data_IF_852492290199
#
_entry.id   IF_852492290199
#
_cell.length_a   1.000
_cell.length_b   1.000
_cell.length_c   1.000
_cell.angle_alpha   90.00
_cell.angle_beta   90.00
_cell.angle_gamma   90.00
#
_symmetry.space_group_name_H-M   'P 1'
#
loop_
_entity.id
_entity.type
_entity.pdbx_description
1 polymer ?
2 non-polymer ?
3 water ?
#
# COMPACT_ATOMS: atom_id res chain seq x y z
N UNK A 8 -7.94 -45.52 8.20
CA UNK A 8 -7.45 -44.66 9.27
C UNK A 8 -7.82 -43.20 9.02
N UNK A 9 -8.26 -42.90 7.79
CA UNK A 9 -8.91 -41.62 7.53
C UNK A 9 -10.38 -41.83 7.17
N UNK A 10 -11.24 -41.44 8.10
CA UNK A 10 -12.68 -41.51 7.93
C UNK A 10 -13.19 -40.08 7.83
N UNK A 11 -13.26 -39.58 6.59
CA UNK A 11 -13.66 -38.21 6.27
C UNK A 11 -15.00 -37.85 6.88
N UNK A 12 -15.96 -38.76 6.83
CA UNK A 12 -17.30 -38.44 7.31
C UNK A 12 -17.42 -38.41 8.83
N UNK A 13 -16.51 -39.08 9.53
CA UNK A 13 -16.51 -38.93 10.97
C UNK A 13 -15.77 -37.64 11.29
N UNK A 14 -14.59 -37.48 10.68
CA UNK A 14 -13.74 -36.31 10.93
C UNK A 14 -14.36 -34.95 10.60
N UNK A 15 -15.37 -34.94 9.73
CA UNK A 15 -15.91 -33.67 9.24
C UNK A 15 -17.12 -33.22 10.05
N UNK A 16 -17.52 -34.05 11.01
CA UNK A 16 -18.71 -33.77 11.80
C UNK A 16 -18.64 -32.41 12.49
N UNK A 17 -17.50 -32.11 13.11
CA UNK A 17 -17.27 -30.80 13.71
C UNK A 17 -17.58 -29.68 12.74
N UNK A 18 -16.84 -29.64 11.64
CA UNK A 18 -17.00 -28.61 10.62
C UNK A 18 -18.41 -28.62 10.06
N UNK A 19 -18.95 -29.81 9.89
CA UNK A 19 -20.28 -29.95 9.29
C UNK A 19 -21.38 -29.31 10.14
N UNK A 20 -21.39 -29.61 11.43
CA UNK A 20 -22.43 -29.02 12.28
C UNK A 20 -22.23 -27.51 12.38
N UNK A 21 -20.97 -27.08 12.46
CA UNK A 21 -20.65 -25.65 12.43
C UNK A 21 -21.27 -24.97 11.22
N UNK A 22 -21.04 -25.55 10.06
CA UNK A 22 -21.57 -25.01 8.82
C UNK A 22 -23.10 -25.04 8.77
N UNK A 23 -23.69 -26.19 9.11
CA UNK A 23 -25.13 -26.36 8.94
C UNK A 23 -25.93 -25.45 9.89
N UNK A 24 -25.34 -25.14 11.05
CA UNK A 24 -26.03 -24.32 12.04
C UNK A 24 -25.81 -22.82 11.85
N UNK A 25 -24.67 -22.45 11.28
CA UNK A 25 -24.33 -21.03 11.15
C UNK A 25 -25.49 -20.17 10.66
N UNK A 26 -25.67 -18.99 11.28
CA UNK A 26 -26.63 -17.99 10.81
C UNK A 26 -26.05 -17.21 9.62
N UNK A 27 -26.93 -16.57 8.85
CA UNK A 27 -26.46 -15.90 7.65
C UNK A 27 -25.66 -14.66 8.01
N UNK A 28 -25.45 -14.44 9.30
CA UNK A 28 -24.77 -13.24 9.78
C UNK A 28 -23.32 -13.55 10.04
N UNK A 29 -23.00 -14.84 10.06
CA UNK A 29 -21.64 -15.31 10.24
C UNK A 29 -20.98 -15.60 8.90
N UNK A 30 -19.68 -15.29 8.80
CA UNK A 30 -18.88 -15.77 7.68
C UNK A 30 -18.90 -17.29 7.74
N UNK A 31 -19.04 -17.94 6.60
CA UNK A 31 -18.98 -19.39 6.58
C UNK A 31 -17.56 -19.87 6.34
N UNK A 32 -16.70 -18.95 5.91
CA UNK A 32 -15.38 -19.33 5.41
C UNK A 32 -14.30 -19.31 6.49
N UNK A 33 -14.45 -18.40 7.45
CA UNK A 33 -13.40 -18.13 8.43
C UNK A 33 -12.86 -19.38 9.13
N UNK A 34 -11.55 -19.58 9.03
CA UNK A 34 -10.89 -20.71 9.66
C UNK A 34 -9.55 -20.29 10.23
N UNK A 35 -9.40 -20.40 11.56
CA UNK A 35 -8.15 -20.04 12.22
C UNK A 35 -7.62 -18.70 11.76
N UNK A 36 -8.51 -17.72 11.69
CA UNK A 36 -8.17 -16.39 11.25
C UNK A 36 -8.36 -15.41 12.41
N UNK A 37 -7.27 -15.12 13.12
CA UNK A 37 -7.28 -14.40 14.40
C UNK A 37 -7.75 -12.96 14.30
N UNK A 38 -8.47 -12.51 15.33
CA UNK A 38 -9.01 -11.15 15.31
C UNK A 38 -7.91 -10.13 15.17
N UNK A 39 -6.78 -10.41 15.79
CA UNK A 39 -5.66 -9.48 15.77
C UNK A 39 -5.12 -9.35 14.34
N UNK A 40 -5.02 -10.48 13.65
CA UNK A 40 -4.67 -10.48 12.23
C UNK A 40 -5.70 -9.71 11.41
N UNK A 41 -6.98 -10.05 11.58
CA UNK A 41 -8.07 -9.34 10.91
C UNK A 41 -7.95 -7.84 11.11
N UNK A 42 -7.66 -7.44 12.35
CA UNK A 42 -7.51 -6.02 12.69
C UNK A 42 -6.24 -5.39 12.09
N UNK A 43 -5.14 -6.14 12.07
CA UNK A 43 -3.90 -5.63 11.48
C UNK A 43 -4.05 -5.39 9.97
N UNK A 44 -4.84 -6.22 9.31
CA UNK A 44 -5.09 -6.04 7.88
C UNK A 44 -5.89 -4.76 7.64
N UNK A 45 -6.90 -4.54 8.49
CA UNK A 45 -7.66 -3.30 8.38
C UNK A 45 -6.75 -2.09 8.57
N UNK A 46 -5.84 -2.21 9.52
CA UNK A 46 -4.89 -1.15 9.78
C UNK A 46 -4.07 -0.88 8.50
N UNK A 47 -3.53 -1.93 7.91
CA UNK A 47 -2.68 -1.80 6.74
C UNK A 47 -3.51 -1.34 5.52
N UNK A 48 -4.75 -1.79 5.43
CA UNK A 48 -5.64 -1.19 4.45
C UNK A 48 -5.65 0.33 4.60
N UNK A 49 -5.87 0.81 5.83
CA UNK A 49 -5.94 2.24 6.06
C UNK A 49 -4.64 2.95 5.71
N UNK A 50 -3.52 2.26 5.91
CA UNK A 50 -2.21 2.84 5.63
C UNK A 50 -2.00 3.04 4.12
N UNK A 51 -2.42 2.05 3.32
CA UNK A 51 -2.28 2.12 1.87
C UNK A 51 -3.25 3.17 1.38
N UNK A 52 -4.47 3.10 1.90
CA UNK A 52 -5.48 4.07 1.51
C UNK A 52 -5.04 5.50 1.81
N UNK A 53 -4.41 5.73 2.97
CA UNK A 53 -3.92 7.08 3.28
C UNK A 53 -2.81 7.51 2.33
N UNK A 54 -1.85 6.61 2.10
CA UNK A 54 -0.73 6.92 1.20
C UNK A 54 -1.20 7.19 -0.25
N UNK A 55 -2.23 6.47 -0.67
CA UNK A 55 -2.84 6.75 -1.96
C UNK A 55 -3.33 8.20 -2.00
N UNK A 56 -3.95 8.65 -0.91
CA UNK A 56 -4.55 9.99 -0.85
C UNK A 56 -3.45 11.05 -0.86
N UNK A 57 -2.40 10.79 -0.10
CA UNK A 57 -1.24 11.68 -0.07
C UNK A 57 -0.63 11.78 -1.45
N UNK A 58 -0.47 10.64 -2.12
CA UNK A 58 0.08 10.66 -3.47
C UNK A 58 -0.80 11.46 -4.42
N UNK A 59 -2.11 11.40 -4.21
CA UNK A 59 -3.03 12.16 -5.04
C UNK A 59 -2.83 13.66 -4.80
N UNK A 60 -2.54 14.03 -3.56
CA UNK A 60 -2.27 15.44 -3.26
C UNK A 60 -0.98 15.91 -3.97
N UNK A 61 0.04 15.05 -3.96
CA UNK A 61 1.29 15.37 -4.63
C UNK A 61 1.05 15.61 -6.10
N UNK A 62 0.18 14.79 -6.67
CA UNK A 62 -0.18 14.94 -8.06
C UNK A 62 -0.73 16.33 -8.34
N UNK A 63 -1.67 16.77 -7.50
CA UNK A 63 -2.30 18.07 -7.73
C UNK A 63 -1.28 19.19 -7.59
N UNK A 64 -0.30 18.98 -6.73
CA UNK A 64 0.73 20.00 -6.58
C UNK A 64 1.51 20.18 -7.90
N UNK A 65 1.99 19.07 -8.47
CA UNK A 65 2.77 19.16 -9.71
C UNK A 65 1.94 19.50 -10.95
N UNK A 66 0.62 19.29 -10.85
CA UNK A 66 -0.30 19.73 -11.89
C UNK A 66 -0.47 21.26 -11.95
N UNK A 67 -0.11 21.98 -10.89
CA UNK A 67 -0.30 23.44 -10.91
C UNK A 67 0.49 24.10 -12.03
N UNK A 68 -0.18 24.96 -12.79
CA UNK A 68 0.42 25.57 -13.96
C UNK A 68 1.79 26.20 -13.69
N UNK A 69 1.99 26.74 -12.49
CA UNK A 69 3.24 27.45 -12.21
C UNK A 69 4.35 26.51 -11.73
N UNK A 70 3.94 25.29 -11.36
CA UNK A 70 4.89 24.23 -11.05
C UNK A 70 5.36 23.56 -12.36
N UNK A 71 4.43 23.32 -13.28
CA UNK A 71 4.77 22.88 -14.62
C UNK A 71 5.65 21.63 -14.65
N UNK A 72 5.24 20.59 -13.93
CA UNK A 72 5.96 19.32 -13.90
C UNK A 72 4.98 18.16 -14.08
N UNK A 73 4.35 18.09 -15.26
CA UNK A 73 3.25 17.16 -15.55
C UNK A 73 3.69 15.69 -15.56
N UNK A 74 4.97 15.43 -15.80
CA UNK A 74 5.54 14.10 -15.63
C UNK A 74 5.49 13.65 -14.18
N UNK A 75 5.91 14.52 -13.26
CA UNK A 75 5.83 14.21 -11.84
C UNK A 75 4.35 14.02 -11.47
N UNK A 76 3.50 14.88 -12.05
CA UNK A 76 2.08 14.79 -11.78
C UNK A 76 1.52 13.42 -12.20
N UNK A 77 1.92 12.95 -13.38
CA UNK A 77 1.44 11.67 -13.88
C UNK A 77 1.92 10.56 -12.97
N UNK A 78 3.21 10.62 -12.66
CA UNK A 78 3.84 9.67 -11.75
C UNK A 78 3.05 9.53 -10.45
N UNK A 79 2.64 10.66 -9.87
CA UNK A 79 1.94 10.57 -8.61
C UNK A 79 0.50 10.11 -8.74
N UNK A 80 -0.16 10.46 -9.84
CA UNK A 80 -1.50 9.93 -10.05
C UNK A 80 -1.43 8.41 -10.12
N UNK A 81 -0.45 7.88 -10.85
CA UNK A 81 -0.29 6.44 -10.98
C UNK A 81 0.05 5.82 -9.63
N UNK A 82 1.02 6.39 -8.93
CA UNK A 82 1.34 5.89 -7.60
C UNK A 82 0.07 5.88 -6.74
N UNK A 83 -0.76 6.92 -6.88
CA UNK A 83 -2.01 6.96 -6.12
C UNK A 83 -2.97 5.83 -6.49
N UNK A 84 -3.20 5.64 -7.79
CA UNK A 84 -3.98 4.48 -8.25
C UNK A 84 -3.42 3.17 -7.68
N UNK A 85 -2.09 3.02 -7.75
CA UNK A 85 -1.42 1.79 -7.34
C UNK A 85 -1.59 1.50 -5.84
N UNK A 86 -1.45 2.55 -5.02
CA UNK A 86 -1.58 2.35 -3.57
C UNK A 86 -3.02 2.00 -3.18
N UNK A 87 -3.96 2.58 -3.91
CA UNK A 87 -5.38 2.32 -3.66
C UNK A 87 -5.70 0.88 -4.02
N UNK A 88 -5.08 0.39 -5.09
CA UNK A 88 -5.19 -1.01 -5.48
C UNK A 88 -4.54 -1.92 -4.43
N UNK A 89 -3.45 -1.47 -3.82
CA UNK A 89 -2.87 -2.23 -2.71
C UNK A 89 -3.88 -2.40 -1.59
N UNK A 90 -4.59 -1.31 -1.25
CA UNK A 90 -5.65 -1.36 -0.26
C UNK A 90 -6.74 -2.35 -0.67
N UNK A 91 -7.15 -2.27 -1.93
CA UNK A 91 -8.15 -3.19 -2.48
C UNK A 91 -7.78 -4.68 -2.39
N UNK A 92 -6.50 -5.01 -2.61
CA UNK A 92 -6.08 -6.40 -2.53
C UNK A 92 -6.09 -6.88 -1.08
N UNK A 93 -5.79 -5.96 -0.15
CA UNK A 93 -5.84 -6.32 1.26
C UNK A 93 -7.29 -6.58 1.65
N UNK A 94 -8.20 -5.74 1.17
CA UNK A 94 -9.62 -5.92 1.44
C UNK A 94 -10.09 -7.24 0.87
N UNK A 95 -9.63 -7.53 -0.33
CA UNK A 95 -9.96 -8.79 -0.98
C UNK A 95 -9.51 -9.99 -0.13
N UNK A 96 -8.29 -9.95 0.38
CA UNK A 96 -7.84 -11.04 1.23
C UNK A 96 -8.69 -11.12 2.49
N UNK A 97 -9.03 -9.96 3.05
CA UNK A 97 -9.81 -9.90 4.29
C UNK A 97 -11.09 -10.72 4.16
N UNK A 98 -11.89 -10.42 3.15
CA UNK A 98 -13.14 -11.13 2.96
C UNK A 98 -12.93 -12.54 2.39
N UNK A 99 -11.80 -12.73 1.72
CA UNK A 99 -11.40 -14.06 1.32
C UNK A 99 -11.28 -14.98 2.55
N UNK A 100 -10.69 -14.49 3.63
CA UNK A 100 -10.42 -15.34 4.80
C UNK A 100 -11.56 -15.36 5.82
N UNK A 101 -12.65 -14.65 5.52
CA UNK A 101 -13.79 -14.58 6.42
C UNK A 101 -13.76 -13.36 7.32
N UNK A 102 -12.66 -12.61 7.30
CA UNK A 102 -12.58 -11.38 8.07
C UNK A 102 -13.49 -10.30 7.51
N UNK A 103 -13.70 -9.23 8.26
CA UNK A 103 -14.51 -8.13 7.76
C UNK A 103 -13.73 -6.82 7.63
N UNK A 104 -13.89 -6.17 6.48
CA UNK A 104 -13.20 -4.92 6.21
C UNK A 104 -13.76 -3.79 7.08
N UNK A 105 -12.88 -3.08 7.77
CA UNK A 105 -13.28 -1.83 8.38
C UNK A 105 -12.49 -0.69 7.76
N UNK A 106 -13.20 0.26 7.16
CA UNK A 106 -12.55 1.41 6.56
C UNK A 106 -12.53 2.54 7.56
N UNK A 107 -11.37 3.15 7.70
CA UNK A 107 -11.14 4.15 8.73
C UNK A 107 -11.09 5.56 8.14
N UNK A 108 -11.05 6.58 9.00
CA UNK A 108 -10.99 7.94 8.47
C UNK A 108 -9.68 8.23 7.74
N UNK A 109 -9.74 9.11 6.76
CA UNK A 109 -8.54 9.58 6.10
C UNK A 109 -8.33 11.04 6.46
N UNK A 110 -7.18 11.33 7.07
CA UNK A 110 -6.81 12.71 7.37
C UNK A 110 -6.50 13.50 6.10
N UNK A 111 -6.76 14.80 6.14
CA UNK A 111 -6.38 15.70 5.05
C UNK A 111 -4.87 15.63 4.88
N UNK A 112 -4.41 15.40 3.63
CA UNK A 112 -2.96 15.36 3.35
C UNK A 112 -2.41 16.76 3.20
N UNK A 113 -1.09 16.91 3.29
CA UNK A 113 -0.47 18.20 3.00
C UNK A 113 -0.59 18.48 1.49
N UNK A 114 -0.79 19.74 1.14
CA UNK A 114 -0.99 20.11 -0.26
C UNK A 114 0.19 20.89 -0.84
N UNK A 115 1.06 21.36 0.04
CA UNK A 115 2.12 22.29 -0.36
C UNK A 115 3.46 21.62 -0.30
N UNK A 116 4.25 21.77 -1.36
CA UNK A 116 5.51 21.01 -1.40
C UNK A 116 6.69 21.81 -1.91
N UNK A 117 6.52 23.12 -1.98
CA UNK A 117 7.63 24.02 -2.26
C UNK A 117 8.71 23.81 -1.21
N UNK A 118 9.96 23.91 -1.64
CA UNK A 118 11.09 23.70 -0.75
C UNK A 118 12.30 24.36 -1.36
N UNK A 119 12.82 25.37 -0.67
CA UNK A 119 13.86 26.23 -1.23
C UNK A 119 15.22 25.56 -1.19
N UNK A 120 15.46 24.76 -0.16
CA UNK A 120 16.74 24.07 -0.04
C UNK A 120 16.87 23.04 -1.15
N UNK A 121 15.96 22.08 -1.17
CA UNK A 121 16.10 20.94 -2.05
C UNK A 121 15.44 21.10 -3.44
N UNK A 122 14.45 21.99 -3.53
CA UNK A 122 13.63 22.09 -4.72
C UNK A 122 12.46 21.15 -4.50
N UNK A 123 11.28 21.49 -5.03
CA UNK A 123 10.09 20.65 -4.80
C UNK A 123 10.23 19.24 -5.40
N UNK A 124 10.87 19.13 -6.55
CA UNK A 124 11.03 17.82 -7.17
C UNK A 124 11.72 16.91 -6.17
N UNK A 125 12.97 17.25 -5.86
CA UNK A 125 13.80 16.41 -5.02
C UNK A 125 13.13 16.18 -3.68
N UNK A 126 12.56 17.24 -3.13
CA UNK A 126 11.89 17.14 -1.84
C UNK A 126 10.76 16.12 -1.89
N UNK A 127 9.85 16.28 -2.85
CA UNK A 127 8.76 15.34 -3.04
C UNK A 127 9.25 13.90 -3.19
N UNK A 128 10.35 13.71 -3.91
CA UNK A 128 10.87 12.35 -4.10
C UNK A 128 11.51 11.82 -2.81
N UNK A 129 12.10 12.72 -2.04
CA UNK A 129 12.62 12.33 -0.73
C UNK A 129 11.46 12.01 0.23
N UNK A 130 10.38 12.77 0.13
CA UNK A 130 9.19 12.51 0.94
C UNK A 130 8.63 11.13 0.57
N UNK A 131 8.46 10.91 -0.73
CA UNK A 131 7.95 9.65 -1.26
C UNK A 131 8.79 8.45 -0.81
N UNK A 132 10.10 8.55 -1.01
CA UNK A 132 11.01 7.50 -0.56
C UNK A 132 10.77 7.21 0.92
N UNK A 133 10.76 8.28 1.72
CA UNK A 133 10.59 8.17 3.17
C UNK A 133 9.29 7.45 3.49
N UNK A 134 8.24 7.83 2.77
CA UNK A 134 6.94 7.17 2.93
C UNK A 134 7.01 5.69 2.57
N UNK A 135 7.76 5.37 1.52
CA UNK A 135 7.88 3.99 1.07
C UNK A 135 8.66 3.15 2.07
N UNK A 136 9.76 3.70 2.59
CA UNK A 136 10.52 3.02 3.66
C UNK A 136 9.63 2.79 4.88
N UNK A 137 8.90 3.83 5.28
CA UNK A 137 7.94 3.70 6.37
C UNK A 137 7.00 2.53 6.08
N UNK A 138 6.41 2.50 4.88
CA UNK A 138 5.46 1.45 4.60
C UNK A 138 6.09 0.06 4.55
N UNK A 139 7.37 0.00 4.20
CA UNK A 139 8.11 -1.25 4.22
C UNK A 139 8.10 -1.79 5.66
N UNK A 140 8.36 -0.91 6.61
CA UNK A 140 8.34 -1.33 8.01
C UNK A 140 6.92 -1.69 8.45
N UNK A 141 5.93 -0.88 8.07
CA UNK A 141 4.54 -1.23 8.36
C UNK A 141 4.27 -2.64 7.84
N UNK A 142 4.68 -2.90 6.60
CA UNK A 142 4.43 -4.22 6.03
C UNK A 142 5.14 -5.28 6.87
N UNK A 143 6.39 -5.00 7.26
CA UNK A 143 7.13 -5.92 8.12
C UNK A 143 6.38 -6.24 9.42
N UNK A 144 5.88 -5.20 10.08
CA UNK A 144 5.04 -5.35 11.25
C UNK A 144 3.81 -6.20 10.96
N UNK A 145 3.20 -6.01 9.79
CA UNK A 145 1.98 -6.75 9.47
C UNK A 145 2.28 -8.24 9.40
N UNK A 146 3.42 -8.60 8.83
CA UNK A 146 3.72 -10.02 8.74
C UNK A 146 4.12 -10.56 10.13
N UNK A 147 4.70 -9.70 10.96
CA UNK A 147 5.08 -10.11 12.32
C UNK A 147 3.86 -10.61 13.07
N UNK A 148 2.77 -9.85 12.99
CA UNK A 148 1.53 -10.27 13.64
C UNK A 148 1.05 -11.60 13.05
N UNK A 149 0.99 -11.67 11.73
CA UNK A 149 0.68 -12.92 11.03
C UNK A 149 1.53 -14.08 11.53
N UNK A 150 2.84 -13.84 11.66
CA UNK A 150 3.77 -14.86 12.15
C UNK A 150 3.48 -15.23 13.61
N UNK A 151 3.27 -14.21 14.44
CA UNK A 151 2.93 -14.39 15.85
C UNK A 151 1.83 -15.44 16.01
N UNK A 152 0.73 -15.28 15.26
CA UNK A 152 -0.41 -16.18 15.42
C UNK A 152 -0.32 -17.41 14.50
N UNK A 153 0.86 -17.60 13.92
CA UNK A 153 1.15 -18.81 13.16
C UNK A 153 0.15 -19.05 12.03
N UNK A 154 -0.18 -17.98 11.31
CA UNK A 154 -1.08 -18.09 10.19
C UNK A 154 -0.23 -18.11 8.93
N UNK A 155 0.23 -19.30 8.54
CA UNK A 155 1.20 -19.39 7.46
C UNK A 155 0.61 -18.89 6.12
N UNK A 156 -0.69 -19.11 5.93
CA UNK A 156 -1.38 -18.65 4.72
C UNK A 156 -1.29 -17.14 4.58
N UNK A 157 -1.60 -16.43 5.66
CA UNK A 157 -1.53 -14.97 5.63
C UNK A 157 -0.07 -14.49 5.47
N UNK A 158 0.87 -15.18 6.10
CA UNK A 158 2.28 -14.81 5.95
C UNK A 158 2.68 -14.87 4.49
N UNK A 159 2.40 -16.02 3.87
CA UNK A 159 2.73 -16.24 2.47
C UNK A 159 2.10 -15.14 1.62
N UNK A 160 0.84 -14.83 1.91
CA UNK A 160 0.14 -13.80 1.18
C UNK A 160 0.83 -12.45 1.30
N UNK A 161 1.23 -12.09 2.52
CA UNK A 161 1.80 -10.78 2.77
C UNK A 161 3.20 -10.68 2.18
N UNK A 162 3.99 -11.73 2.33
CA UNK A 162 5.40 -11.61 1.97
C UNK A 162 5.64 -11.77 0.48
N UNK A 163 4.86 -12.64 -0.15
CA UNK A 163 4.99 -12.84 -1.58
C UNK A 163 4.36 -11.72 -2.38
N UNK A 164 3.45 -10.98 -1.75
CA UNK A 164 2.76 -9.91 -2.43
C UNK A 164 3.36 -8.56 -2.08
N UNK A 165 2.62 -7.78 -1.30
CA UNK A 165 3.03 -6.42 -0.93
C UNK A 165 4.45 -6.30 -0.38
N UNK A 166 4.83 -7.19 0.53
CA UNK A 166 6.12 -7.04 1.17
C UNK A 166 7.19 -7.04 0.10
N UNK A 167 7.20 -8.10 -0.71
CA UNK A 167 8.19 -8.29 -1.76
C UNK A 167 8.18 -7.14 -2.76
N UNK A 168 6.98 -6.69 -3.12
CA UNK A 168 6.86 -5.56 -4.03
C UNK A 168 7.43 -4.27 -3.41
N UNK A 169 7.25 -4.11 -2.10
CA UNK A 169 7.66 -2.89 -1.43
C UNK A 169 9.18 -2.76 -1.49
N UNK A 170 9.87 -3.89 -1.45
CA UNK A 170 11.32 -3.89 -1.64
C UNK A 170 11.70 -3.22 -2.97
N UNK A 171 11.12 -3.70 -4.07
CA UNK A 171 11.36 -3.09 -5.37
C UNK A 171 11.01 -1.60 -5.34
N UNK A 172 9.84 -1.29 -4.79
CA UNK A 172 9.41 0.10 -4.72
C UNK A 172 10.44 1.00 -4.02
N UNK A 173 10.94 0.56 -2.86
CA UNK A 173 11.92 1.36 -2.14
C UNK A 173 13.18 1.64 -2.96
N UNK A 174 13.76 0.59 -3.54
CA UNK A 174 14.95 0.75 -4.38
C UNK A 174 14.70 1.74 -5.53
N UNK A 175 13.55 1.59 -6.21
CA UNK A 175 13.21 2.48 -7.31
C UNK A 175 13.12 3.94 -6.85
N UNK A 176 12.58 4.17 -5.65
CA UNK A 176 12.51 5.55 -5.16
C UNK A 176 13.87 6.07 -4.72
N UNK A 177 14.71 5.18 -4.19
CA UNK A 177 16.06 5.58 -3.81
C UNK A 177 16.79 6.14 -5.03
N UNK A 178 16.70 5.42 -6.15
CA UNK A 178 17.33 5.83 -7.41
C UNK A 178 16.89 7.21 -7.92
N UNK A 179 15.58 7.46 -7.93
CA UNK A 179 15.05 8.79 -8.28
C UNK A 179 15.68 9.90 -7.45
N UNK A 180 15.77 9.65 -6.15
CA UNK A 180 16.38 10.61 -5.23
C UNK A 180 17.84 10.84 -5.61
N UNK A 181 18.55 9.73 -5.81
CA UNK A 181 19.94 9.80 -6.23
C UNK A 181 20.07 10.62 -7.52
N UNK A 182 19.15 10.41 -8.46
CA UNK A 182 19.21 11.12 -9.73
C UNK A 182 18.97 12.63 -9.58
N UNK A 183 17.95 12.99 -8.81
CA UNK A 183 17.63 14.40 -8.62
C UNK A 183 18.80 15.13 -7.95
N UNK A 184 19.38 14.47 -6.95
CA UNK A 184 20.59 14.97 -6.30
C UNK A 184 21.73 15.14 -7.30
N UNK A 185 21.89 14.19 -8.21
CA UNK A 185 22.98 14.26 -9.18
C UNK A 185 22.82 15.43 -10.16
N UNK A 186 21.64 15.62 -10.73
CA UNK A 186 21.46 16.59 -11.82
C UNK A 186 21.12 18.00 -11.36
N UNK A 187 20.66 18.13 -10.11
CA UNK A 187 20.32 19.43 -9.55
C UNK A 187 19.12 20.11 -10.20
N UNK A 188 18.81 21.31 -9.71
CA UNK A 188 17.63 22.02 -10.17
C UNK A 188 17.73 22.48 -11.63
N UNK A 189 16.58 22.80 -12.21
CA UNK A 189 16.53 23.40 -13.53
C UNK A 189 16.41 22.34 -14.61
N UNK A 190 17.40 22.31 -15.49
CA UNK A 190 17.39 21.32 -16.57
C UNK A 190 17.28 19.86 -16.06
N UNK A 191 18.06 19.50 -15.04
CA UNK A 191 17.96 18.19 -14.41
C UNK A 191 16.54 17.77 -14.03
N UNK A 192 15.80 18.67 -13.37
CA UNK A 192 14.42 18.41 -13.00
C UNK A 192 13.53 18.29 -14.24
N UNK A 193 13.76 19.16 -15.22
CA UNK A 193 12.97 19.09 -16.44
C UNK A 193 13.17 17.75 -17.16
N UNK A 194 14.41 17.28 -17.19
CA UNK A 194 14.76 16.02 -17.83
C UNK A 194 14.11 14.85 -17.11
N UNK A 195 14.22 14.85 -15.78
CA UNK A 195 13.64 13.79 -14.97
C UNK A 195 12.12 13.81 -15.04
N UNK A 196 11.55 15.01 -15.11
CA UNK A 196 10.11 15.12 -15.30
C UNK A 196 9.71 14.49 -16.64
N UNK A 197 10.55 14.64 -17.66
CA UNK A 197 10.27 14.00 -18.94
C UNK A 197 10.31 12.49 -18.83
N UNK A 198 11.30 11.98 -18.11
CA UNK A 198 11.46 10.55 -17.89
C UNK A 198 10.25 9.99 -17.12
N UNK A 199 9.92 10.64 -16.00
CA UNK A 199 8.80 10.24 -15.15
C UNK A 199 7.48 10.20 -15.91
N UNK A 200 7.41 10.95 -17.00
CA UNK A 200 6.19 11.09 -17.77
C UNK A 200 5.96 9.94 -18.73
N UNK A 201 7.04 9.46 -19.36
CA UNK A 201 6.89 8.39 -20.34
C UNK A 201 6.68 7.03 -19.68
N UNK A 202 7.00 6.94 -18.39
CA UNK A 202 6.76 5.74 -17.60
C UNK A 202 5.26 5.45 -17.43
X LIG B 1 8.11 -18.83 1.23
X LIG C 1 6.18 -19.45 -3.37
X LIG D 1 2.56 -1.23 -0.53
X LIG E 1 5.69 -18.46 5.42
#
# INVERSE_FOLDING_TARGET
>A
AQEVTGMVFQPFSEVQGELSTVTQAPVTDSYARVEYHIECEAAINEQINIEYTISYVYHALHSYFARDNVGLPGFAKFFKEASDEEREHAHMLMDYQTKRGGRVELKPLAAPEMEFANDDKGEALYAMELALSLEKLNFQKLQALQAIADKHKDAALCDFVEGGLLSEQVDAVKEHAVYVSQLRRVGKGVGVYLLDQELGEEEA
>B hetero
1 CA CA
>C hetero
1 CA CA
>D hetero
1 CA CA
>E hetero
1 CA CA
#
